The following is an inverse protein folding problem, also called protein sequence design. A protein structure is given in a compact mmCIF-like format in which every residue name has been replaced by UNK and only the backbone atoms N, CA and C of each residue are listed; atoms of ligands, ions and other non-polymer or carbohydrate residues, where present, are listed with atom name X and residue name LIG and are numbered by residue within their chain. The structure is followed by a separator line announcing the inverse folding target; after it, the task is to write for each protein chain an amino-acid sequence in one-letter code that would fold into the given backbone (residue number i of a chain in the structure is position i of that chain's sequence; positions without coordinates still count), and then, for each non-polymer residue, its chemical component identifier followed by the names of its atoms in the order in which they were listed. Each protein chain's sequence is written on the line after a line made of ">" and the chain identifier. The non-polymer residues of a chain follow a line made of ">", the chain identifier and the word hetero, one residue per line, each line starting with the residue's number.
data_IF_354987259757
#
_entry.id   IF_354987259757
#
_cell.length_a   1.000
_cell.length_b   1.000
_cell.length_c   1.000
_cell.angle_alpha   90.00
_cell.angle_beta   90.00
_cell.angle_gamma   90.00
#
_symmetry.space_group_name_H-M   'P 1'
#
loop_
_entity.id
_entity.type
_entity.pdbx_description
1 polymer ?
#
# COMPACT_ATOMS: atom_id res chain seq x y z
N UNK A 1 -4.16 7.55 6.15
CA UNK A 1 -4.34 6.46 6.91
C UNK A 1 -2.86 6.06 7.46
N UNK A 2 -2.44 5.80 8.54
CA UNK A 2 -1.32 5.82 9.72
C UNK A 2 -1.41 4.83 10.26
N UNK A 3 -2.47 4.40 11.04
CA UNK A 3 -2.95 3.19 11.80
C UNK A 3 -2.85 2.07 11.28
N UNK A 4 -2.31 0.44 10.81
CA UNK A 4 -2.51 -0.47 10.15
C UNK A 4 -1.59 -1.21 9.63
N UNK A 5 -1.34 -0.73 8.81
CA UNK A 5 0.09 -1.25 8.10
C UNK A 5 1.14 -0.74 7.77
N UNK A 6 2.58 -1.68 8.27
CA UNK A 6 3.88 -1.11 8.22
C UNK A 6 4.74 -0.92 6.64
N UNK A 7 3.59 -1.58 5.75
CA UNK A 7 3.89 -1.56 4.25
C UNK A 7 4.95 -0.49 3.74
N UNK A 8 4.42 0.43 3.89
CA UNK A 8 4.96 1.80 3.28
C UNK A 8 6.84 2.25 4.15
N UNK A 9 6.80 1.91 5.54
CA UNK A 9 8.08 1.62 6.22
C UNK A 9 8.70 0.81 5.66
N UNK A 10 8.24 -0.53 5.27
CA UNK A 10 8.80 -1.45 5.00
C UNK A 10 9.35 -1.25 3.71
N UNK A 11 8.50 -1.25 2.39
CA UNK A 11 8.97 -0.71 1.06
C UNK A 11 9.90 0.00 1.11
N UNK A 12 9.93 1.57 1.80
CA UNK A 12 11.47 2.39 1.87
C UNK A 12 12.34 1.86 2.44
N UNK A 13 12.07 0.70 3.30
CA UNK A 13 13.40 0.46 4.11
C UNK A 13 14.23 -0.74 2.73
N UNK A 14 13.55 -1.40 2.38
CA UNK A 14 13.88 -2.25 1.05
C UNK A 14 14.31 -1.26 -0.07
N UNK A 15 13.96 -0.40 -0.52
CA UNK A 15 14.47 0.15 -1.34
C UNK A 15 15.99 1.06 -1.21
N UNK A 16 15.95 1.63 0.58
CA UNK A 16 16.95 2.19 0.83
C UNK A 16 18.37 0.81 0.89
N UNK A 17 17.70 -0.16 1.09
CA UNK A 17 18.63 -1.58 0.98
C UNK A 17 19.40 -1.58 -0.45
N UNK A 18 17.85 -1.86 -1.29
CA UNK A 18 18.29 -1.83 -2.88
C UNK A 18 19.44 -0.10 -3.24
N UNK A 19 19.51 0.75 -3.06
CA UNK A 19 20.37 1.79 -3.40
C UNK A 19 21.80 1.70 -2.88
N UNK A 20 22.09 1.42 -1.10
CA UNK A 20 22.88 1.30 -0.56
C UNK A 20 23.97 -0.01 -0.88
N UNK A 21 23.67 -1.19 -1.06
CA UNK A 21 24.15 -2.63 -1.43
C UNK A 21 23.97 -3.17 -2.94
N UNK A 22 25.20 -3.86 -2.91
CA UNK A 22 25.38 -4.37 -4.30
C UNK A 22 24.66 -5.52 -4.56
N UNK A 23 24.55 -6.76 -3.36
CA UNK A 23 23.87 -7.88 -3.38
C UNK A 23 23.15 -8.19 -2.12
N UNK A 24 22.44 -9.41 -1.99
CA UNK A 24 22.02 -9.70 -0.18
C UNK A 24 22.95 -9.71 0.41
N UNK A 25 23.89 -10.44 0.18
CA UNK A 25 24.94 -10.96 1.16
C UNK A 25 26.02 -9.84 1.36
N UNK A 26 26.11 -8.54 0.76
CA UNK A 26 26.43 -6.90 1.13
C UNK A 26 25.35 -6.93 2.24
N UNK A 27 24.25 -7.41 2.75
CA UNK A 27 23.53 -6.71 3.36
C UNK A 27 23.91 -7.33 5.21
N UNK A 28 24.01 -6.31 5.96
CA UNK A 28 24.22 -6.65 7.22
C UNK A 28 23.73 -7.84 7.57
N UNK A 29 23.82 -9.30 8.12
CA UNK A 29 23.04 -10.38 8.81
C UNK A 29 22.50 -9.90 9.50
N UNK A 30 21.98 -8.95 10.05
CA UNK A 30 21.26 -8.61 11.30
C UNK A 30 20.09 -7.92 10.76
N UNK A 31 20.36 -7.36 9.13
CA UNK A 31 19.31 -6.58 8.73
C UNK A 31 18.51 -7.94 7.84
N UNK A 32 19.29 -8.80 7.12
CA UNK A 32 18.87 -9.74 6.24
C UNK A 32 18.01 -10.70 7.48
N UNK A 33 18.42 -11.06 8.45
CA UNK A 33 17.29 -11.78 9.22
C UNK A 33 15.79 -11.16 9.78
N UNK A 34 16.12 -9.45 10.20
CA UNK A 34 15.27 -8.93 10.26
C UNK A 34 13.99 -8.60 8.56
N UNK A 35 14.41 -8.71 7.98
CA UNK A 35 13.81 -8.87 5.92
C UNK A 35 13.21 -10.30 6.40
N UNK A 36 14.30 -11.11 6.25
CA UNK A 36 13.44 -12.81 6.39
C UNK A 36 12.36 -13.26 7.11
N UNK A 37 12.63 -13.01 8.58
CA UNK A 37 11.93 -13.12 9.27
C UNK A 37 10.43 -12.24 9.73
N UNK A 38 10.77 -10.68 8.91
CA UNK A 38 9.57 -9.58 9.23
C UNK A 38 8.89 -9.15 8.91
N UNK A 39 9.52 -9.36 7.44
CA UNK A 39 8.82 -8.50 5.85
C UNK A 39 8.68 -9.59 5.61
N UNK A 40 9.39 -10.91 4.75
CA UNK A 40 8.75 -11.85 3.77
C UNK A 40 8.57 -12.89 4.22
N UNK A 41 8.62 -13.50 6.10
CA UNK A 41 8.07 -14.21 6.18
C UNK A 41 8.56 -16.17 5.39
N UNK A 42 10.02 -15.51 5.17
CA UNK A 42 10.63 -16.50 4.19
C UNK A 42 12.13 -16.44 3.72
N UNK A 43 12.73 -17.18 3.33
CA UNK A 43 14.42 -17.39 3.61
C UNK A 43 14.54 -16.83 2.08
N UNK A 44 15.63 -16.10 1.90
CA UNK A 44 15.81 -14.96 0.78
C UNK A 44 16.04 -15.80 -0.83
N UNK A 45 16.81 -16.92 -0.48
CA UNK A 45 16.99 -18.21 -1.40
C UNK A 45 16.09 -18.88 -1.86
N UNK A 46 14.89 -19.07 -0.87
CA UNK A 46 13.28 -19.97 -1.15
C UNK A 46 13.01 -19.03 -2.16
N UNK A 47 12.51 -17.55 -1.76
CA UNK A 47 11.66 -16.36 -2.59
C UNK A 47 12.64 -16.26 -4.23
N UNK A 48 13.78 -16.45 -4.19
CA UNK A 48 14.36 -16.29 -5.35
C UNK A 48 14.47 -17.28 -6.28
N UNK A 49 14.64 -18.60 -5.46
CA UNK A 49 14.31 -19.76 -6.06
C UNK A 49 13.03 -20.00 -6.89
N UNK A 50 12.14 -19.24 -5.87
CA UNK A 50 10.65 -19.63 -6.49
C UNK A 50 10.48 -18.75 -7.46
N UNK A 51 11.39 -17.39 -7.25
CA UNK A 51 10.58 -16.24 -8.48
C UNK A 51 11.76 -16.57 -10.31
N UNK A 52 12.45 -17.58 -9.60
CA UNK A 52 13.62 -18.18 -10.77
C UNK A 52 12.75 -19.35 -12.03
N UNK A 53 11.64 -20.35 -10.75
CA UNK A 53 11.05 -21.12 -11.10
C UNK A 53 9.67 -20.88 -12.10
N UNK A 54 9.55 -19.40 -11.48
CA UNK A 54 8.61 -19.13 -12.77
C UNK A 54 8.82 -18.12 -13.76
N UNK A 55 10.40 -17.73 -13.86
CA UNK A 55 10.52 -17.59 -15.01
C UNK A 55 10.21 -15.85 -14.89
N UNK A 56 10.58 -15.37 -13.80
CA UNK A 56 10.25 -13.74 -13.06
C UNK A 56 12.00 -13.07 -13.01
N UNK A 57 13.03 -13.76 -12.81
CA UNK A 57 14.06 -13.53 -12.61
C UNK A 57 14.98 -14.22 -14.24
N UNK A 58 15.33 -13.25 -14.76
CA UNK A 58 16.64 -14.41 -15.81
C UNK A 58 17.71 -14.60 -15.03
N UNK A 59 17.76 -15.60 -15.55
CA UNK A 59 19.23 -17.08 -14.98
C UNK A 59 20.33 -16.44 -15.38
N UNK A 60 20.62 -15.04 -15.97
CA UNK A 60 21.97 -14.51 -15.84
C UNK A 60 21.78 -12.68 -15.27
N UNK A 61 20.93 -13.17 -14.33
CA UNK A 61 20.33 -11.81 -13.07
C UNK A 61 22.22 -11.66 -12.49
N UNK A 62 22.26 -10.03 -12.69
CA UNK A 62 22.98 -9.62 -11.44
C UNK A 62 23.09 -9.99 -10.29
N UNK A 63 23.61 -9.98 -9.42
CA UNK A 63 23.08 -9.71 -7.70
C UNK A 63 22.71 -9.07 -7.30
N UNK A 64 22.57 -7.84 -7.93
CA UNK A 64 21.46 -6.56 -7.71
C UNK A 64 20.49 -6.70 -8.75
N UNK A 65 20.19 -7.12 -9.31
CA UNK A 65 19.17 -7.64 -10.07
C UNK A 65 18.42 -8.40 -9.37
N UNK A 66 19.06 -9.42 -8.77
CA UNK A 66 17.75 -10.38 -8.14
C UNK A 66 17.24 -10.21 -6.85
N UNK A 67 18.45 -9.24 -5.90
CA UNK A 67 17.77 -8.13 -4.96
C UNK A 67 16.90 -7.52 -5.53
N UNK A 68 17.27 -6.76 -6.76
CA UNK A 68 15.81 -5.79 -7.17
C UNK A 68 14.34 -7.10 -7.13
N UNK A 69 14.27 -7.87 -7.94
CA UNK A 69 13.17 -9.01 -8.11
C UNK A 69 12.26 -9.37 -6.80
N UNK A 70 13.39 -9.95 -6.01
CA UNK A 70 13.03 -10.17 -4.74
C UNK A 70 12.23 -8.98 -3.87
N UNK A 71 12.84 -7.66 -3.84
CA UNK A 71 12.50 -6.61 -3.04
C UNK A 71 10.85 -6.27 -3.90
N UNK A 72 10.85 -6.27 -5.26
CA UNK A 72 9.53 -6.32 -5.88
C UNK A 72 8.49 -7.16 -6.08
N UNK A 73 9.02 -8.31 -5.64
CA UNK A 73 8.21 -9.42 -4.99
C UNK A 73 7.35 -9.14 -3.66
N UNK A 74 8.05 -8.96 -2.72
CA UNK A 74 7.42 -8.35 -1.39
C UNK A 74 6.37 -6.96 -1.55
N UNK A 75 6.47 -6.40 -2.81
CA UNK A 75 5.67 -5.30 -3.10
C UNK A 75 3.77 -5.45 -3.72
N UNK A 76 4.44 -6.89 -4.59
CA UNK A 76 3.26 -7.55 -5.08
C UNK A 76 2.28 -8.16 -3.90
N UNK A 77 3.00 -9.06 -3.29
CA UNK A 77 2.94 -9.76 -2.35
C UNK A 77 1.71 -8.72 -1.46
N UNK A 78 2.86 -8.12 -1.00
CA UNK A 78 1.51 -6.64 -0.44
C UNK A 78 0.23 -6.34 -0.91
N UNK A 79 0.03 -6.02 -2.28
CA UNK A 79 -1.35 -6.13 -2.48
C UNK A 79 -2.74 -7.14 -2.84
N UNK A 80 -1.45 -8.38 -2.79
CA UNK A 80 -2.44 -9.30 -2.89
C UNK A 80 -2.86 -10.09 -1.42
N UNK A 81 -2.58 -9.79 -0.35
CA UNK A 81 -2.62 -10.08 0.74
C UNK A 81 -3.73 -8.87 1.39
N UNK A 82 -3.67 -7.43 0.35
CA UNK A 82 -4.64 -6.53 0.85
C UNK A 82 -5.94 -7.03 0.46
N UNK A 83 -6.43 -7.62 -0.96
CA UNK A 83 -7.29 -7.82 -1.56
C UNK A 83 -7.96 -9.45 -1.13
N UNK A 84 -6.95 -10.25 -0.60
CA UNK A 84 -7.08 -11.57 -0.30
C UNK A 84 -8.01 -11.42 1.30
N UNK A 85 -7.61 -10.54 1.74
CA UNK A 85 -8.21 -10.29 3.10
C UNK A 85 -6.78 -11.05 4.34
N UNK A 86 -5.86 -11.41 3.79
CA UNK A 86 -5.30 -12.26 4.60
C UNK A 86 -5.10 -11.79 6.12
N UNK A 87 -5.59 -11.58 7.39
CA UNK A 87 -5.24 -10.91 8.61
C UNK A 87 -4.02 -11.43 9.17
N UNK A 88 -3.09 -12.56 8.96
CA UNK A 88 -2.14 -12.90 9.35
C UNK A 88 -1.09 -11.84 9.03
N UNK A 89 -1.25 -11.20 7.54
CA UNK A 89 -0.16 -10.50 6.62
C UNK A 89 -0.77 -9.14 6.89
N UNK A 90 -1.57 -8.52 7.81
CA UNK A 90 -2.23 -6.73 8.05
C UNK A 90 -1.18 -5.83 7.55
N UNK A 91 -0.27 -6.04 8.51
CA UNK A 91 0.76 -5.57 8.26
C UNK A 91 1.52 -5.25 7.25
N UNK A 92 1.51 -6.11 6.06
CA UNK A 92 2.09 -5.83 4.79
C UNK A 92 0.66 -5.34 3.90
N UNK A 93 0.08 -4.98 4.25
CA UNK A 93 -1.34 -4.45 3.55
C UNK A 93 -0.79 -3.22 2.58
N UNK A 94 -0.65 -3.55 1.48
CA UNK A 94 -0.62 -2.09 0.10
C UNK A 94 -1.60 -1.76 0.18
N UNK A 95 -2.01 -0.67 0.97
CA UNK A 95 -3.98 0.25 1.00
C UNK A 95 -3.27 1.31 0.07
N UNK A 96 -3.60 1.70 -1.14
CA UNK A 96 -4.09 3.11 -1.66
C UNK A 96 -5.58 3.94 -1.44
N UNK A 97 -4.83 4.88 -0.10
CA UNK A 97 -5.48 5.71 0.71
C UNK A 97 -5.27 6.89 0.50
N UNK A 98 -6.22 7.48 -0.40
CA UNK A 98 -5.95 9.07 -0.69
C UNK A 98 -6.64 10.24 0.54
N UNK A 99 -6.12 11.08 0.53
CA UNK A 99 -6.78 12.16 1.44
C UNK A 99 -7.77 12.39 1.33
N UNK A 100 -8.90 12.37 0.44
CA UNK A 100 -9.73 12.50 0.30
C UNK A 100 -11.02 11.14 1.17
N UNK A 101 -10.51 10.43 0.69
CA UNK A 101 -11.02 8.92 1.60
C UNK A 101 -10.67 9.46 3.52
N UNK A 102 -9.71 10.68 3.49
CA UNK A 102 -9.89 10.47 5.09
C UNK A 102 -10.68 12.17 5.39
N UNK A 103 -10.63 12.95 4.51
CA UNK A 103 -11.63 14.04 4.80
C UNK A 103 -13.28 13.70 4.51
N UNK A 104 -13.82 12.67 3.92
CA UNK A 104 -14.96 11.68 3.74
C UNK A 104 -14.86 11.16 5.04
N UNK A 105 -14.46 10.18 5.74
CA UNK A 105 -14.16 9.86 7.03
C UNK A 105 -14.80 11.00 7.95
N UNK A 106 -13.94 11.94 8.05
CA UNK A 106 -14.05 12.64 8.99
C UNK A 106 -15.22 13.29 8.97
N UNK A 107 -15.78 13.70 7.62
CA UNK A 107 -17.65 14.06 7.52
C UNK A 107 -18.46 13.32 7.63
N UNK A 108 -18.48 12.37 7.55
CA UNK A 108 -19.50 10.67 8.18
C UNK A 108 -19.41 10.63 9.04
N UNK A 109 -18.66 11.10 10.34
CA UNK A 109 -18.14 10.71 11.74
C UNK A 109 -19.71 11.02 12.56
N UNK A 110 -20.17 10.14 13.42
CA UNK A 110 -21.38 9.89 14.36
C UNK A 110 -22.80 9.78 13.17
N UNK A 111 -22.54 9.77 11.90
CA UNK A 111 -23.98 9.29 11.41
C UNK A 111 -23.73 7.53 10.49
N UNK A 112 -25.03 7.22 9.93
CA UNK A 112 -25.43 6.28 9.44
C UNK A 112 -24.14 5.44 8.67
N UNK A 113 -23.25 6.90 7.95
CA UNK A 113 -22.01 6.32 6.72
C UNK A 113 -20.91 5.81 7.47
N UNK A 114 -20.80 6.11 9.14
CA UNK A 114 -19.64 5.74 9.56
C UNK A 114 -19.29 4.34 9.40
N UNK A 115 -20.41 3.49 9.06
CA UNK A 115 -20.07 2.04 9.13
C UNK A 115 -19.91 2.58 7.56
N UNK A 116 -19.03 1.38 7.09
CA UNK A 116 -18.00 1.38 5.75
C UNK A 116 -19.80 0.45 5.16
N UNK A 117 -20.38 -0.70 5.70
CA UNK A 117 -21.34 -1.46 5.40
C UNK A 117 -22.45 -0.71 4.97
N UNK A 118 -22.98 0.90 5.03
CA UNK A 118 -24.02 1.33 4.97
C UNK A 118 -23.41 2.40 3.60
N UNK A 119 -21.90 2.51 3.09
CA UNK A 119 -21.65 3.08 1.85
C UNK A 119 -22.09 2.38 0.53
N UNK A 120 -23.14 2.64 -0.35
CA UNK A 120 -23.58 2.10 -1.21
C UNK A 120 -22.82 3.65 -2.61
N UNK A 121 -21.92 2.70 -3.18
CA UNK A 121 -20.93 3.47 -4.24
C UNK A 121 -22.23 4.71 -5.05
N UNK A 122 -23.12 4.25 -5.56
CA UNK A 122 -23.94 5.26 -6.46
C UNK A 122 -24.31 5.96 -4.98
N UNK A 123 -25.35 5.49 -4.09
CA UNK A 123 -25.56 6.73 -3.29
C UNK A 123 -24.79 7.68 -3.39
N UNK A 124 -23.45 7.13 -2.43
CA UNK A 124 -22.94 8.33 -2.41
C UNK A 124 -21.85 9.63 -3.40
N UNK A 125 -22.15 8.66 -4.87
CA UNK A 125 -22.26 9.34 -5.99
C UNK A 125 -22.84 10.50 -5.94
N UNK A 126 -24.52 10.20 -5.74
CA UNK A 126 -25.53 11.40 -6.01
C UNK A 126 -25.50 12.43 -5.29
N UNK A 127 -25.26 11.59 -3.94
CA UNK A 127 -24.93 12.97 -2.36
C UNK A 127 -24.14 13.78 -2.80
N UNK A 128 -22.75 13.21 -3.27
CA UNK A 128 -21.76 14.51 -3.78
C UNK A 128 -22.04 15.22 -4.82
N UNK A 129 -22.74 14.69 -5.87
CA UNK A 129 -23.11 15.71 -6.99
C UNK A 129 -24.41 16.80 -6.56
N UNK A 130 -25.01 16.27 -5.57
CA UNK A 130 -26.21 17.31 -4.86
C UNK A 130 -25.44 18.33 -3.58
N UNK A 131 -24.55 17.71 -2.77
CA UNK A 131 -23.93 18.48 -2.16
C UNK A 131 -22.93 19.93 -3.22
N UNK A 132 -22.01 19.25 -4.33
CA UNK A 132 -21.61 20.39 -4.85
C UNK A 132 -22.40 21.50 -5.60
N UNK A 133 -23.53 21.03 -6.17
CA UNK A 133 -24.29 21.63 -6.82
C UNK A 133 -25.36 22.80 -5.39
N UNK A 134 -24.98 22.48 -4.30
CA UNK A 134 -25.96 23.13 -3.53
C UNK A 134 -24.79 24.32 -2.96
N UNK A 135 -23.42 23.98 -3.04
CA UNK A 135 -22.29 24.69 -2.59
C UNK A 135 -21.71 25.80 -3.39
N UNK A 136 -21.86 25.91 -4.67
CA UNK A 136 -21.26 26.45 -6.10
C UNK A 136 -22.67 27.39 -5.61
N UNK A 137 -24.10 27.07 -5.82
CA UNK A 137 -24.81 28.05 -5.65
C UNK A 137 -24.60 29.07 -4.64
N UNK A 138 -24.38 28.67 -3.22
CA UNK A 138 -24.19 29.52 -2.05
C UNK A 138 -23.22 30.40 -2.37
N UNK A 139 -21.83 29.97 -3.24
CA UNK A 139 -20.54 30.39 -3.44
C UNK A 139 -21.21 31.32 -4.34
N UNK A 140 -21.85 31.47 -5.25
CA UNK A 140 -22.26 32.14 -6.33
C UNK A 140 -22.94 33.90 -5.75
N UNK A 141 -24.21 32.80 -4.82
CA UNK A 141 -24.94 33.82 -4.30
C UNK A 141 -24.03 35.17 -3.07
N UNK A 142 -22.92 34.29 -2.47
CA UNK A 142 -21.98 35.39 -1.75
C UNK A 142 -20.97 36.48 -2.98
N UNK A 143 -21.11 35.50 -4.04
CA UNK A 143 -20.20 36.55 -4.85
C UNK A 143 -20.87 37.44 -5.46
N UNK A 144 -22.01 36.91 -5.78
CA UNK A 144 -23.23 38.67 -5.89
C UNK A 144 -23.92 39.35 -5.49
N UNK A 145 -23.79 38.97 -4.34
CA UNK A 145 -24.43 39.73 -3.28
C UNK A 145 -22.95 40.77 -2.18
N UNK A 146 -23.11 41.99 -2.83
CA UNK A 146 -22.15 43.17 -1.72
C UNK A 146 -23.52 44.28 -1.65
#
# INVERSE_FOLDING_TARGET
>A
LKRGSLFAARANKLYDLYRFYESWEAIPAALRKRIEDGYFQAGYAEILGGLRAQGAVPQDATPKQELMHVFRHYLAEGRRFALAGEGARRADFQLSASPALGAFNARVRGTALEDWRNRHADALAKDLVRETKQGMRLAAARATGG
#
